data_IF_779255240078
#
_entry.id   IF_779255240078
#
_cell.length_a   1.000
_cell.length_b   1.000
_cell.length_c   1.000
_cell.angle_alpha   90.00
_cell.angle_beta   90.00
_cell.angle_gamma   90.00
#
_symmetry.space_group_name_H-M   'P 1'
#
loop_
_entity.id
_entity.type
_entity.pdbx_description
1 polymer ?
#
# COMPACT_ATOMS: atom_id res chain seq x y z
N UNK A 1 -16.51 13.12 -4.50
CA UNK A 1 -17.05 12.43 -3.73
C UNK A 1 -17.04 10.68 -3.81
N UNK A 2 -15.79 10.46 -4.09
CA UNK A 2 -15.23 9.06 -4.23
C UNK A 2 -14.30 8.10 -3.29
N UNK A 3 -13.83 8.82 -2.61
CA UNK A 3 -12.98 8.79 -1.52
C UNK A 3 -13.55 8.33 -0.34
N UNK A 4 -14.67 8.87 0.17
CA UNK A 4 -15.36 8.09 1.24
C UNK A 4 -15.94 6.90 1.58
N UNK A 5 -16.32 6.35 -0.02
CA UNK A 5 -17.25 5.09 0.31
C UNK A 5 -15.96 4.12 -0.30
N UNK A 6 -14.30 4.63 -1.27
CA UNK A 6 -13.78 3.53 -1.56
C UNK A 6 -12.97 2.50 0.24
N UNK A 7 -13.07 3.26 1.04
CA UNK A 7 -12.53 2.84 2.75
C UNK A 7 -13.08 1.69 2.98
N UNK A 8 -14.60 2.05 2.92
CA UNK A 8 -15.51 0.62 4.21
C UNK A 8 -15.47 -0.45 3.01
N UNK A 9 -15.42 -0.27 1.60
CA UNK A 9 -15.64 -1.45 0.83
C UNK A 9 -13.77 -2.07 0.69
N UNK A 10 -13.16 -1.04 0.58
CA UNK A 10 -11.50 -2.14 0.40
C UNK A 10 -11.65 -2.75 2.05
N UNK A 11 -11.79 -2.07 2.93
CA UNK A 11 -11.65 -3.03 4.60
C UNK A 11 -12.74 -4.53 4.31
N UNK A 12 -13.86 -4.45 3.83
CA UNK A 12 -14.78 -5.09 3.48
C UNK A 12 -14.44 -6.67 2.51
N UNK A 13 -13.88 -6.19 1.48
CA UNK A 13 -13.39 -6.72 0.31
C UNK A 13 -11.88 -7.70 1.24
N UNK A 14 -11.07 -6.72 2.06
CA UNK A 14 -9.73 -7.49 2.73
C UNK A 14 -10.06 -8.06 3.77
N UNK A 15 -11.21 -8.44 4.10
CA UNK A 15 -11.88 -9.17 5.21
C UNK A 15 -11.46 -8.38 6.78
N UNK A 16 -11.27 -7.28 6.90
CA UNK A 16 -11.31 -6.16 7.65
C UNK A 16 -9.57 -6.24 8.31
N UNK A 17 -8.55 -6.78 7.38
CA UNK A 17 -6.94 -7.08 7.84
C UNK A 17 -6.12 -6.55 7.01
N UNK A 18 -5.16 -6.26 7.88
CA UNK A 18 -3.74 -5.63 7.09
C UNK A 18 -3.40 -7.05 5.78
N UNK A 19 -3.60 -6.82 4.54
CA UNK A 19 -3.18 -7.76 3.67
C UNK A 19 -1.26 -8.26 3.99
N UNK A 20 -0.73 -7.20 4.81
CA UNK A 20 0.81 -8.01 5.05
C UNK A 20 0.98 -8.71 6.40
N UNK A 21 0.27 -8.57 7.12
CA UNK A 21 0.59 -8.93 8.39
C UNK A 21 -0.65 -9.76 8.94
N UNK A 22 -2.32 -9.56 8.67
CA UNK A 22 -2.88 -10.32 8.72
C UNK A 22 -3.85 -9.69 10.38
N UNK A 23 -2.85 -8.60 10.84
CA UNK A 23 -3.83 -7.80 11.49
C UNK A 23 -5.23 -7.35 11.52
N UNK A 24 -6.13 -7.49 12.39
CA UNK A 24 -7.35 -6.63 12.46
C UNK A 24 -7.51 -5.64 12.80
N UNK A 25 -8.18 -4.87 11.67
CA UNK A 25 -8.72 -3.20 12.15
C UNK A 25 -9.18 -3.25 13.30
N UNK A 26 -8.78 -2.04 14.19
CA UNK A 26 -9.28 -1.64 15.22
C UNK A 26 -10.34 -1.38 15.63
N UNK A 27 -10.90 -0.13 14.49
CA UNK A 27 -12.29 0.10 14.40
C UNK A 27 -13.63 -1.14 14.77
N UNK A 28 -12.97 -2.27 13.68
CA UNK A 28 -13.90 -2.82 13.18
C UNK A 28 -14.29 -4.10 14.96
N UNK A 29 -13.05 -4.32 15.13
CA UNK A 29 -12.78 -5.56 16.33
C UNK A 29 -13.33 -4.64 17.38
N UNK A 30 -13.71 -3.36 17.82
CA UNK A 30 -13.74 -2.53 18.69
C UNK A 30 -15.15 -2.26 18.44
N UNK A 31 -15.89 -2.04 17.32
CA UNK A 31 -17.39 -2.16 16.98
C UNK A 31 -18.29 -3.05 16.65
N UNK A 32 -17.41 -4.38 16.62
CA UNK A 32 -17.80 -5.60 15.93
C UNK A 32 -18.74 -6.73 17.31
N UNK A 33 -19.30 -6.84 17.49
CA UNK A 33 -19.85 -7.57 18.94
C UNK A 33 -19.09 -9.14 18.22
N UNK A 34 -18.15 -9.96 19.55
CA UNK A 34 -17.95 -10.37 19.60
C UNK A 34 -16.72 -10.86 18.37
N UNK A 35 -16.48 -9.88 17.76
CA UNK A 35 -15.53 -10.32 16.87
C UNK A 35 -13.89 -10.69 17.75
N UNK A 36 -13.49 -9.82 18.40
CA UNK A 36 -12.28 -10.01 19.20
C UNK A 36 -11.93 -11.31 19.57
N UNK A 37 -13.04 -11.78 20.72
CA UNK A 37 -13.07 -13.28 21.04
C UNK A 37 -12.96 -14.42 20.18
N UNK A 38 -13.22 -13.97 19.05
CA UNK A 38 -13.41 -15.29 17.84
C UNK A 38 -12.26 -15.09 17.35
N UNK A 39 -11.41 -14.08 16.85
CA UNK A 39 -10.07 -13.41 16.19
C UNK A 39 -8.80 -13.93 17.04
N UNK A 40 -7.90 -14.62 16.80
CA UNK A 40 -6.74 -15.21 17.44
C UNK A 40 -5.72 -14.26 16.37
N UNK A 41 -5.71 -13.06 16.51
CA UNK A 41 -5.39 -12.07 15.03
C UNK A 41 -4.91 -10.59 16.28
N UNK A 42 -3.42 -10.02 15.93
CA UNK A 42 -3.52 -8.83 16.43
C UNK A 42 -4.19 -8.07 16.43
N UNK A 43 -4.89 -6.93 16.46
CA UNK A 43 -5.37 -5.81 16.64
C UNK A 43 -4.89 -4.74 16.96
N UNK A 44 -5.04 -3.76 15.71
CA UNK A 44 -4.11 -2.78 15.06
C UNK A 44 -5.23 -1.74 14.18
N UNK A 45 -4.31 -0.76 14.40
CA UNK A 45 -4.92 0.34 12.90
C UNK A 45 -4.60 -0.01 12.05
N UNK A 46 -5.50 -0.04 10.74
CA UNK A 46 -5.27 -0.29 9.37
C UNK A 46 -5.72 0.83 8.80
N UNK A 47 -5.39 0.91 7.44
CA UNK A 47 -5.47 2.46 6.63
C UNK A 47 -5.45 1.66 5.64
N UNK A 48 -6.54 2.18 4.13
CA UNK A 48 -6.78 1.14 2.77
C UNK A 48 -5.67 2.76 2.02
N UNK A 49 -4.81 1.92 1.28
CA UNK A 49 -3.35 2.72 1.17
C UNK A 49 -3.33 2.66 -0.82
N UNK A 50 -3.33 3.67 -1.62
CA UNK A 50 -3.26 3.50 -3.02
C UNK A 50 -1.71 2.56 -3.44
N UNK A 51 -1.75 1.98 -4.29
CA UNK A 51 -0.72 1.15 -4.60
C UNK A 51 -0.03 1.20 -5.53
N UNK A 52 -0.71 1.88 -6.76
CA UNK A 52 0.04 3.56 -7.52
C UNK A 52 -0.16 4.47 -6.39
N UNK A 53 0.63 5.77 -6.26
CA UNK A 53 0.17 6.55 -5.56
C UNK A 53 -0.06 7.35 -6.06
N UNK A 54 -0.95 8.22 -5.34
CA UNK A 54 -1.25 9.51 -5.48
C UNK A 54 -0.66 10.61 -5.60
N UNK A 55 -0.02 11.08 -6.10
CA UNK A 55 0.75 12.48 -5.73
C UNK A 55 0.10 13.67 -4.97
N UNK A 56 -1.14 13.68 -5.34
CA UNK A 56 -2.33 14.85 -4.52
C UNK A 56 -2.27 15.06 -3.40
N UNK A 57 -1.67 13.91 -3.03
CA UNK A 57 -2.45 14.05 -1.22
C UNK A 57 -0.95 14.95 -0.72
N UNK A 58 -0.74 16.16 -1.17
CA UNK A 58 -0.29 16.88 0.09
C UNK A 58 -1.19 17.62 1.17
N UNK A 59 -0.70 17.79 2.36
CA UNK A 59 -1.58 18.46 3.52
C UNK A 59 -1.17 19.88 3.25
N UNK A 60 -0.38 20.00 2.52
CA UNK A 60 0.06 21.98 2.33
C UNK A 60 -1.15 22.58 1.65
N UNK A 61 -1.54 23.56 1.65
CA UNK A 61 -2.65 24.36 1.09
C UNK A 61 -2.25 24.63 -0.61
N UNK A 62 -1.27 23.83 -1.31
CA UNK A 62 -1.31 23.95 -2.38
C UNK A 62 -2.00 22.78 -3.41
N UNK A 63 -3.32 22.94 -3.04
CA UNK A 63 -3.86 21.54 -3.38
C UNK A 63 -4.35 21.41 -5.05
N UNK A 64 -4.50 22.39 -5.95
CA UNK A 64 -4.95 22.55 -6.94
C UNK A 64 -3.98 23.17 -7.90
N UNK A 65 -2.68 22.89 -8.08
CA UNK A 65 -1.89 22.95 -9.46
C UNK A 65 -2.18 22.06 -11.06
N UNK A 66 -2.82 22.14 -12.00
CA UNK A 66 -2.54 21.36 -12.72
C UNK A 66 -1.69 20.58 -13.48
N UNK A 67 -0.61 21.34 -12.91
CA UNK A 67 0.63 21.11 -13.30
C UNK A 67 1.47 19.94 -12.33
N UNK A 68 1.14 19.65 -10.94
CA UNK A 68 1.45 18.71 -10.38
C UNK A 68 0.95 17.20 -10.83
N UNK A 69 -0.18 17.21 -11.24
CA UNK A 69 -0.94 15.85 -11.66
C UNK A 69 0.09 15.49 -13.06
N UNK A 70 0.32 16.61 -14.19
CA UNK A 70 1.27 16.46 -15.49
C UNK A 70 2.47 16.08 -14.94
N UNK A 71 2.72 16.63 -13.77
CA UNK A 71 4.19 15.50 -13.62
C UNK A 71 4.39 14.26 -13.31
N UNK A 72 3.14 14.20 -12.09
CA UNK A 72 2.61 12.66 -12.08
C UNK A 72 2.87 11.83 -13.10
N UNK A 73 2.39 11.96 -14.51
CA UNK A 73 1.46 11.38 -15.16
C UNK A 73 3.50 11.20 -16.28
N UNK A 74 3.49 12.34 -16.68
CA UNK A 74 4.65 12.03 -17.61
C UNK A 74 5.62 11.51 -16.89
N UNK A 75 5.91 11.47 -14.95
CA UNK A 75 6.73 10.45 -14.52
C UNK A 75 6.19 9.30 -14.92
N UNK A 76 5.20 8.59 -14.78
CA UNK A 76 4.86 6.95 -15.03
C UNK A 76 5.31 6.66 -16.50
N UNK A 77 4.66 7.80 -17.61
CA UNK A 77 5.32 7.76 -18.78
C UNK A 77 6.80 7.53 -18.95
N UNK A 78 7.33 8.49 -18.24
CA UNK A 78 9.12 8.18 -18.96
C UNK A 78 9.42 6.60 -17.82
N UNK A 79 8.73 6.39 -17.09
CA UNK A 79 9.47 5.41 -16.25
C UNK A 79 8.56 3.95 -16.87
N UNK A 80 7.43 3.85 -17.69
CA UNK A 80 7.58 2.70 -19.27
C UNK A 80 6.16 2.41 -18.25
N UNK A 81 5.34 3.23 -18.54
CA UNK A 81 3.71 2.61 -17.78
C UNK A 81 2.90 3.93 -18.30
N UNK A 82 3.07 3.97 -19.50
CA UNK A 82 1.98 5.15 -20.19
C UNK A 82 0.75 5.20 -19.64
N UNK A 83 0.55 3.77 -19.74
CA UNK A 83 -0.92 3.32 -19.83
C UNK A 83 -1.63 3.89 -18.38
N UNK A 84 -0.75 3.92 -17.47
CA UNK A 84 -1.60 4.42 -16.37
C UNK A 84 -2.48 5.64 -16.32
N UNK A 85 -1.72 6.19 -16.55
CA UNK A 85 -3.02 7.94 -17.25
C UNK A 85 -3.86 7.42 -17.50
N UNK A 86 -4.07 6.72 -18.57
CA UNK A 86 -5.75 6.35 -19.02
C UNK A 86 -6.46 5.80 -17.95
N UNK A 87 -6.03 4.51 -17.19
CA UNK A 87 -6.75 3.89 -16.33
C UNK A 87 -7.01 4.46 -15.09
N UNK A 88 -6.38 5.48 -14.50
CA UNK A 88 -5.96 5.91 -13.33
C UNK A 88 -6.26 7.67 -13.04
N UNK A 89 -6.30 8.49 -13.99
CA UNK A 89 -6.24 10.09 -13.97
C UNK A 89 -7.90 10.14 -14.18
N UNK A 90 -8.45 10.78 -12.99
CA UNK A 90 -9.99 11.23 -11.84
C UNK A 90 -10.58 9.67 -11.57
N UNK A 91 -9.49 8.22 -11.25
CA UNK A 91 -9.82 7.28 -11.17
C UNK A 91 -9.30 6.80 -10.26
N UNK A 92 -8.02 7.13 -9.62
CA UNK A 92 -6.89 6.84 -9.04
C UNK A 92 -7.67 6.15 -7.59
N UNK A 93 -8.40 6.47 -7.01
CA UNK A 93 -9.26 6.36 -5.61
C UNK A 93 -10.02 4.77 -6.08
N UNK A 94 -9.63 4.02 -7.33
CA UNK A 94 -10.56 3.04 -7.67
C UNK A 94 -10.21 1.80 -6.78
N UNK A 95 -11.20 0.70 -6.39
CA UNK A 95 -10.78 -0.35 -5.78
C UNK A 95 -9.98 -0.80 -6.12
N UNK A 96 -9.33 -1.22 -7.06
CA UNK A 96 -8.31 -1.89 -7.91
C UNK A 96 -7.11 -1.06 -7.70
N UNK A 97 -7.27 -0.15 -7.42
CA UNK A 97 -5.81 0.65 -6.73
C UNK A 97 -5.77 0.82 -5.24
N UNK A 98 -6.52 -0.18 -4.33
CA UNK A 98 -6.06 0.59 -3.28
C UNK A 98 -6.03 -1.12 -2.19
N UNK A 99 -5.45 -0.83 -1.02
CA UNK A 99 -5.20 -2.07 -0.84
C UNK A 99 -4.96 -1.75 1.02
N UNK A 100 -6.25 -2.66 1.87
CA UNK A 100 -5.90 -2.66 3.23
C UNK A 100 -4.80 -3.07 3.78
N UNK A 101 -3.82 -1.79 4.46
CA UNK A 101 -2.14 -2.10 5.24
C UNK A 101 -2.70 -1.56 6.89
N UNK A 102 -1.69 -1.80 8.12
CA UNK A 102 -1.58 -1.49 9.09
C UNK A 102 -0.52 -0.67 8.74
N UNK A 103 -1.02 0.70 9.71
CA UNK A 103 -0.84 2.25 9.67
C UNK A 103 1.17 2.18 9.49
N UNK A 104 1.43 1.49 9.97
CA UNK A 104 3.39 1.19 10.14
C UNK A 104 3.51 0.89 9.06
N UNK A 105 2.87 -0.19 8.54
CA UNK A 105 3.29 -0.62 7.09
C UNK A 105 2.93 0.04 6.16
N UNK A 106 1.45 1.58 5.90
CA UNK A 106 1.65 2.13 5.15
C UNK A 106 2.38 2.94 4.90
N UNK A 107 3.21 3.59 6.32
CA UNK A 107 4.49 4.15 6.26
C UNK A 107 5.68 3.62 5.76
N UNK A 108 5.82 2.19 5.64
CA UNK A 108 6.80 1.51 4.84
C UNK A 108 6.59 1.86 3.48
N UNK A 109 5.80 1.67 3.12
CA UNK A 109 5.38 1.47 1.62
C UNK A 109 5.51 2.88 1.29
N UNK A 110 5.00 3.78 1.55
CA UNK A 110 5.32 5.36 1.08
C UNK A 110 6.88 5.22 0.90
N UNK A 111 7.52 5.05 1.94
CA UNK A 111 9.11 4.98 1.98
C UNK A 111 9.55 4.13 0.87
N UNK A 112 8.92 3.61 0.27
CA UNK A 112 9.81 2.30 -0.85
C UNK A 112 10.70 1.32 0.21
N UNK A 113 10.31 1.43 1.32
CA UNK A 113 11.08 0.63 2.66
C UNK A 113 10.24 -0.89 2.51
N UNK A 114 9.13 -0.90 2.24
CA UNK A 114 8.44 -2.49 1.97
C UNK A 114 7.63 -2.50 0.86
N UNK A 115 7.77 -3.25 0.05
CA UNK A 115 6.49 -3.96 -1.17
C UNK A 115 6.43 -5.30 -1.11
N UNK A 116 4.83 -5.36 -1.25
CA UNK A 116 3.86 -6.69 -2.06
C UNK A 116 4.28 -7.07 -3.49
N UNK A 117 5.03 -8.04 -3.31
CA UNK A 117 5.38 -9.15 -4.82
C UNK A 117 4.48 -9.99 -4.80
N UNK A 118 3.70 -9.76 -6.08
CA UNK A 118 2.85 -11.21 -6.32
C UNK A 118 3.82 -12.29 -6.74
N UNK A 119 3.33 -13.22 -6.30
CA UNK A 119 4.31 -14.74 -6.87
C UNK A 119 3.63 -15.39 -8.52
N UNK A 120 4.34 -15.27 -9.18
CA UNK A 120 4.22 -15.97 -10.44
C UNK A 120 3.34 -16.92 -10.71
N UNK A 121 2.53 -16.88 -11.27
CA UNK A 121 1.57 -18.37 -11.72
C UNK A 121 0.52 -19.20 -9.83
N UNK A 122 1.16 -18.29 -8.54
CA UNK A 122 0.20 -18.30 -7.83
C UNK A 122 -1.10 -17.39 -7.35
N UNK A 123 -1.72 -17.60 -7.42
CA UNK A 123 -3.11 -16.38 -7.07
C UNK A 123 -3.04 -16.21 -5.66
N UNK A 124 -3.52 -14.71 -5.63
CA UNK A 124 -3.72 -14.09 -4.14
C UNK A 124 -2.41 -14.37 -3.21
N UNK A 125 -1.09 -15.05 -3.88
CA UNK A 125 0.14 -14.90 -2.91
C UNK A 125 0.92 -14.03 -2.93
N UNK A 126 1.95 -13.35 -1.82
CA UNK A 126 2.41 -12.41 -2.23
C UNK A 126 4.22 -12.84 -1.09
N UNK A 127 5.11 -12.19 -1.86
CA UNK A 127 6.31 -12.08 -1.09
C UNK A 127 6.16 -10.99 -0.58
N UNK A 128 7.04 -10.33 0.42
CA UNK A 128 7.06 -9.46 1.15
C UNK A 128 8.43 -9.01 0.95
N UNK A 129 8.33 -7.87 0.85
CA UNK A 129 10.01 -7.54 0.79
C UNK A 129 10.45 -6.55 1.65
N UNK A 130 11.51 -6.48 2.62
CA UNK A 130 11.29 -5.17 3.19
C UNK A 130 13.29 -5.31 3.34
N UNK A 131 13.24 -3.30 2.78
CA UNK A 131 14.56 -2.76 2.63
C UNK A 131 15.07 -1.83 3.38
N UNK A 132 16.16 -1.75 3.44
CA UNK A 132 17.30 -1.21 3.94
C UNK A 132 18.38 -1.55 5.48
N UNK A 133 19.05 -0.65 6.06
CA UNK A 133 20.41 -1.52 6.52
C UNK A 133 19.80 -2.83 8.06
N UNK A 134 18.10 -2.46 8.23
CA UNK A 134 17.80 -3.39 9.49
C UNK A 134 16.59 -4.01 9.02
N UNK A 135 16.65 -4.27 7.73
CA UNK A 135 15.67 -5.03 7.57
C UNK A 135 14.85 -6.61 7.86
N UNK A 136 15.88 -7.19 8.06
CA UNK A 136 15.21 -8.24 9.42
C UNK A 136 15.09 -8.21 10.40
N UNK A 137 15.64 -6.76 11.24
CA UNK A 137 14.83 -6.71 12.72
C UNK A 137 13.66 -6.27 12.56
N UNK A 138 13.38 -5.34 11.41
CA UNK A 138 11.86 -4.45 11.33
C UNK A 138 10.99 -5.62 10.84
N UNK A 139 11.12 -6.68 10.17
CA UNK A 139 10.52 -7.45 9.78
C UNK A 139 10.11 -8.07 11.20
N UNK A 140 11.06 -8.60 12.09
CA UNK A 140 10.55 -9.02 12.93
C UNK A 140 9.78 -8.30 14.37
N UNK A 141 10.34 -7.38 14.89
CA UNK A 141 9.90 -6.32 15.51
C UNK A 141 8.02 -5.87 14.98
N UNK A 142 7.99 -5.94 13.55
CA UNK A 142 6.30 -5.70 13.45
C UNK A 142 5.61 -6.87 12.40
N UNK A 143 6.23 -8.06 13.26
CA UNK A 143 5.60 -9.28 12.63
C UNK A 143 5.23 -8.95 11.21
N UNK A 144 6.46 -8.76 10.31
CA UNK A 144 5.96 -8.97 8.59
C UNK A 144 6.38 -10.13 8.35
N UNK A 145 5.47 -11.25 8.17
CA UNK A 145 6.18 -12.62 7.29
C UNK A 145 6.92 -12.52 6.19
N UNK A 146 7.67 -13.61 5.34
CA UNK A 146 8.16 -13.65 3.93
C UNK A 146 7.00 -13.62 3.36
N UNK A 147 6.27 -14.16 3.30
CA UNK A 147 5.30 -14.35 2.21
C UNK A 147 3.51 -14.42 3.20
N UNK A 148 2.65 -14.10 2.53
CA UNK A 148 1.31 -13.72 2.57
C UNK A 148 -0.06 -14.07 1.53
N UNK A 149 -1.14 -14.89 1.73
CA UNK A 149 -2.35 -15.08 1.44
C UNK A 149 -2.83 -14.33 1.24
N UNK A 150 -3.34 -13.39 0.05
CA UNK A 150 -4.33 -11.87 0.75
C UNK A 150 -5.68 -12.81 0.89
N UNK A 151 -6.17 -11.79 2.01
CA UNK A 151 -7.51 -12.43 2.44
C UNK A 151 -8.63 -11.36 1.64
N UNK A 152 -9.45 -12.24 0.70
CA UNK A 152 -10.13 -11.45 -0.30
C UNK A 152 -11.42 -12.14 0.29
N UNK A 153 -12.51 -11.31 0.52
CA UNK A 153 -14.03 -11.50 0.98
C UNK A 153 -14.35 -12.04 -0.54
N UNK A 154 -15.10 -13.37 -0.69
CA UNK A 154 -15.17 -13.94 -1.79
C UNK A 154 -17.23 -13.54 -2.13
N UNK A 155 -17.56 -13.38 -0.80
CA UNK A 155 -19.21 -13.23 -0.93
C UNK A 155 -19.25 -11.96 -1.18
N UNK A 156 -18.22 -11.16 -1.98
CA UNK A 156 -18.63 -10.09 -2.34
C UNK A 156 -18.62 -9.68 -3.74
N UNK A 157 -19.10 -8.93 -4.19
CA UNK A 157 -18.63 -8.73 -5.76
C UNK A 157 -17.90 -6.95 -5.01
N UNK A 158 -16.64 -7.04 -4.90
CA UNK A 158 -15.72 -5.93 -4.80
C UNK A 158 -14.89 -6.23 -5.81
N UNK A 159 -14.25 -5.03 -6.64
CA UNK A 159 -12.95 -5.29 -7.34
C UNK A 159 -11.79 -5.11 -6.92
N UNK A 160 -11.19 -6.25 -6.50
CA UNK A 160 -9.50 -7.31 -6.21
C UNK A 160 -8.45 -5.63 -6.88
N UNK A 161 -7.52 -5.82 -5.60
CA UNK A 161 -6.35 -5.33 -6.01
C UNK A 161 -5.85 -5.26 -7.84
N UNK A 162 -5.76 -4.85 -8.54
CA UNK A 162 -4.86 -5.27 -9.86
C UNK A 162 -3.39 -5.70 -9.59
N UNK A 163 -3.02 -6.45 -9.88
CA UNK A 163 -1.86 -6.92 -9.91
C UNK A 163 -0.49 -6.43 -10.42
N UNK A 164 -1.08 -5.77 -11.23
CA UNK A 164 0.05 -4.62 -12.21
C UNK A 164 0.50 -4.08 -11.47
N UNK A 165 -0.32 -3.12 -10.71
CA UNK A 165 0.04 -2.21 -9.60
C UNK A 165 1.18 -2.20 -8.88
N UNK A 166 0.42 -3.50 -7.82
CA UNK A 166 1.41 -4.09 -6.82
C UNK A 166 3.20 -4.31 -7.64
N UNK A 167 3.29 -5.11 -8.79
CA UNK A 167 4.70 -5.63 -9.85
C UNK A 167 5.32 -3.82 -10.27
N UNK A 168 4.43 -2.94 -10.23
CA UNK A 168 5.07 -1.39 -10.32
C UNK A 168 5.99 -0.95 -9.42
N UNK A 169 4.63 -1.32 -8.20
CA UNK A 169 4.95 -0.52 -6.67
C UNK A 169 6.64 -1.34 -6.46
N UNK A 170 6.58 -2.75 -6.75
CA UNK A 170 7.61 -3.65 -6.15
C UNK A 170 8.60 -3.18 -7.32
N UNK A 171 8.52 -2.67 -8.53
CA UNK A 171 9.61 -1.87 -9.41
C UNK A 171 10.41 -1.04 -8.97
N UNK A 172 9.53 -0.31 -8.43
CA UNK A 172 9.99 1.10 -8.07
C UNK A 172 11.03 1.19 -6.71
N UNK A 173 10.12 0.31 -5.58
CA UNK A 173 10.74 -0.32 -4.60
C UNK A 173 12.53 -0.95 -4.66
N UNK A 174 12.55 -1.81 -5.67
CA UNK A 174 13.99 -2.36 -6.29
C UNK A 174 14.82 -1.47 -6.75
N UNK A 175 13.94 -0.62 -7.21
CA UNK A 175 14.69 0.48 -7.85
C UNK A 175 15.43 1.53 -6.77
N UNK A 176 14.40 2.08 -6.00
CA UNK A 176 14.84 3.12 -5.15
C UNK A 176 16.25 2.21 -4.65
N UNK A 177 16.14 1.40 -3.82
CA UNK A 177 17.09 0.09 -2.59
C UNK A 177 18.49 -0.01 -3.63
N UNK A 178 18.29 -0.75 -4.77
CA UNK A 178 19.01 -1.27 -5.58
C UNK A 178 20.44 0.12 -6.03
N UNK A 179 19.39 1.61 -6.67
CA UNK A 179 20.62 2.15 -7.25
C UNK A 179 20.94 2.95 -6.44
N UNK A 180 20.90 2.81 -4.83
CA UNK A 180 21.41 3.88 -3.76
C UNK A 180 21.02 5.37 -3.12
N UNK A 181 19.82 5.31 -3.90
CA UNK A 181 19.09 6.45 -4.05
C UNK A 181 18.48 6.67 -2.70
N UNK A 182 17.78 6.03 -1.96
CA UNK A 182 17.67 5.40 -0.72
C UNK A 182 18.29 6.02 0.84
N UNK A 183 19.40 5.99 0.08
CA UNK A 183 21.17 6.32 1.11
C UNK A 183 21.25 7.65 0.91
N UNK A 184 20.61 8.49 0.00
CA UNK A 184 20.72 10.03 -0.08
C UNK A 184 19.54 10.83 0.26
N UNK A 185 18.97 10.05 0.73
CA UNK A 185 17.67 10.51 1.59
C UNK A 185 17.66 11.10 2.95
N UNK A 186 18.40 9.39 3.26
CA UNK A 186 18.91 9.48 5.09
C UNK A 186 19.93 10.22 5.24
N UNK A 187 20.81 10.61 4.24
CA UNK A 187 21.64 12.20 4.33
C UNK A 187 21.14 13.49 4.73
N UNK A 188 19.86 13.41 3.60
CA UNK A 188 19.48 14.81 3.70
C UNK A 188 18.43 14.80 5.22
N UNK A 189 18.10 14.19 5.81
CA UNK A 189 17.39 14.26 7.07
C UNK A 189 17.86 14.30 7.99
N UNK A 190 19.35 14.37 8.33
CA UNK A 190 20.69 14.60 9.26
C UNK A 190 21.04 15.72 9.08
N UNK A 191 21.00 16.55 7.85
CA UNK A 191 21.44 18.02 8.04
C UNK A 191 20.61 18.50 8.23
N UNK A 192 19.51 18.43 9.25
CA UNK A 192 18.55 19.56 9.09
C UNK A 192 18.14 19.46 11.13
N UNK A 193 19.14 18.87 11.58
CA UNK A 193 19.09 18.79 12.96
C UNK A 193 20.66 19.75 13.16
#
# INVERSE_FOLDING_TARGET
MHYTLALPCALLRDCYRCQATGSVDFDTAAFTPGLRERVDARVDVTDVRHIIPDFDYDPSHWKDSPLRNEMQWKFWERFGHPELRAELSGRIHRLENVVTLRADICEMVDDLQLCLKPVQGIKGIFNIFVFGRNATRLKDLRGIPDQKMFYINSSVDIPKPELKYFRILATCCFIANLSGAMEYTDMSSRLVE
#
